data_IF_799782773431
#
_entry.id   IF_799782773431
#
_cell.length_a   1.000
_cell.length_b   1.000
_cell.length_c   1.000
_cell.angle_alpha   90.00
_cell.angle_beta   90.00
_cell.angle_gamma   90.00
#
_symmetry.space_group_name_H-M   'P 1'
#
loop_
_entity.id
_entity.type
_entity.pdbx_description
1 polymer ?
#
# COMPACT_ATOMS: atom_id res chain seq x y z
N UNK A 1 -2.00 11.84 11.43
CA UNK A 1 -1.52 10.92 9.97
C UNK A 1 -0.20 11.52 9.69
N UNK A 2 0.74 10.34 9.09
CA UNK A 2 1.83 10.58 8.18
C UNK A 2 1.71 9.90 6.82
N UNK A 3 1.12 10.84 6.45
CA UNK A 3 1.09 10.47 4.83
C UNK A 3 2.00 10.82 4.31
N UNK A 4 2.72 10.24 3.61
CA UNK A 4 4.02 10.17 2.40
C UNK A 4 3.59 9.69 0.94
N UNK A 5 4.16 10.55 -0.10
CA UNK A 5 3.17 10.64 -1.14
C UNK A 5 3.73 9.96 -2.05
N UNK A 6 3.43 8.48 -2.67
CA UNK A 6 4.33 8.22 -3.86
C UNK A 6 4.51 8.16 -5.42
N UNK A 7 3.34 8.75 -5.75
CA UNK A 7 2.61 9.21 -6.65
C UNK A 7 1.57 10.31 -7.02
N UNK A 8 0.97 10.73 -8.06
CA UNK A 8 0.09 11.85 -7.41
C UNK A 8 -1.11 11.02 -7.35
N UNK A 9 -1.53 10.13 -7.44
CA UNK A 9 -2.81 9.19 -7.14
C UNK A 9 -2.40 8.01 -5.80
N UNK A 10 -1.37 7.94 -5.32
CA UNK A 10 -1.23 6.82 -4.36
C UNK A 10 -0.14 7.83 -3.37
N UNK A 11 -1.03 7.65 -2.22
CA UNK A 11 0.15 7.83 -0.55
C UNK A 11 -0.31 6.45 -0.13
N UNK A 12 1.04 6.61 0.53
CA UNK A 12 1.18 5.47 2.24
C UNK A 12 1.04 5.67 3.28
N UNK A 13 1.12 5.04 4.32
CA UNK A 13 1.19 5.23 5.64
C UNK A 13 1.83 4.29 6.89
N UNK A 14 1.99 4.98 7.62
CA UNK A 14 2.07 3.90 8.94
C UNK A 14 0.34 3.78 9.40
N UNK A 15 0.80 3.08 10.52
CA UNK A 15 -0.82 2.56 10.70
C UNK A 15 -2.18 3.81 11.29
N UNK A 16 -3.36 3.64 10.36
CA UNK A 16 -4.05 4.87 9.98
C UNK A 16 -5.05 3.82 11.15
N UNK A 17 -5.77 4.94 11.83
CA UNK A 17 -7.42 4.52 12.86
C UNK A 17 -8.35 4.84 12.15
N UNK A 18 -9.48 4.12 12.69
CA UNK A 18 -10.42 3.82 12.01
C UNK A 18 -11.36 5.58 11.84
N UNK A 19 -11.27 6.07 13.09
CA UNK A 19 -11.74 7.26 12.77
C UNK A 19 -11.15 8.55 12.23
N UNK A 20 -9.80 8.47 11.82
CA UNK A 20 -9.03 9.22 10.76
C UNK A 20 -9.82 8.68 9.40
N UNK A 21 -10.27 8.09 9.04
CA UNK A 21 -11.21 7.69 7.81
C UNK A 21 -11.86 8.23 6.96
N UNK A 22 -12.78 9.08 8.17
CA UNK A 22 -13.76 10.42 7.88
C UNK A 22 -13.21 11.65 6.54
N UNK A 23 -11.88 12.12 7.74
CA UNK A 23 -10.89 12.86 7.44
C UNK A 23 -10.13 12.91 6.03
N UNK A 24 -9.94 11.16 5.61
CA UNK A 24 -9.02 11.01 4.62
C UNK A 24 -9.83 10.58 3.33
N UNK A 25 -11.39 10.27 3.43
CA UNK A 25 -12.28 10.30 2.62
C UNK A 25 -12.86 11.71 1.86
N UNK A 26 -12.47 12.72 3.10
CA UNK A 26 -13.42 14.31 2.87
C UNK A 26 -11.76 14.65 1.69
N UNK A 27 -10.47 14.15 1.99
CA UNK A 27 -9.20 14.55 1.58
C UNK A 27 -9.26 14.51 -0.24
N UNK A 28 -10.08 13.46 -0.44
CA UNK A 28 -9.68 13.01 -1.75
C UNK A 28 -9.73 11.41 -1.65
N UNK A 29 -9.91 10.84 -0.75
CA UNK A 29 -8.78 9.49 -0.63
C UNK A 29 -10.26 8.67 -1.13
N UNK A 30 -10.21 7.66 -1.93
CA UNK A 30 -11.05 6.91 -2.12
C UNK A 30 -11.31 5.22 -2.15
N UNK A 31 -10.11 4.61 -1.94
CA UNK A 31 -9.31 3.60 -1.96
C UNK A 31 -8.18 3.42 -0.96
N UNK A 32 -8.47 2.73 0.18
CA UNK A 32 -7.84 2.45 1.18
C UNK A 32 -7.12 0.50 1.44
N UNK A 33 -5.99 0.78 1.44
CA UNK A 33 -5.18 -0.17 1.10
C UNK A 33 -4.75 -1.18 2.31
N UNK A 34 -5.59 -1.76 3.33
CA UNK A 34 -4.65 -2.35 4.09
C UNK A 34 -3.47 -3.68 4.08
N UNK A 35 -1.57 -3.52 4.16
CA UNK A 35 -0.92 -3.96 4.43
C UNK A 35 -0.69 -4.81 5.35
N UNK A 36 -1.63 -4.73 6.20
CA UNK A 36 -0.58 -5.13 7.44
C UNK A 36 -1.57 -6.29 8.04
N UNK A 37 -1.62 -7.72 8.72
CA UNK A 37 -1.72 -8.77 8.66
C UNK A 37 -2.89 -8.26 10.21
N UNK A 38 -3.70 -9.03 10.07
CA UNK A 38 -4.72 -8.94 11.32
C UNK A 38 -3.96 -9.75 13.04
N UNK A 39 -3.05 -10.23 12.74
CA UNK A 39 -2.19 -10.81 13.50
C UNK A 39 -1.53 -9.96 14.19
N UNK A 40 -0.65 -9.07 13.65
CA UNK A 40 -0.20 -7.60 14.56
C UNK A 40 -1.01 -6.25 14.71
N UNK A 41 -2.31 -6.93 15.24
CA UNK A 41 -3.13 -5.84 15.58
C UNK A 41 -4.22 -6.28 16.48
N UNK A 42 -5.11 -5.41 16.84
CA UNK A 42 -6.02 -5.45 18.37
C UNK A 42 -7.43 -5.60 17.45
N UNK A 43 -8.54 -5.99 17.62
CA UNK A 43 -9.82 -5.68 17.29
C UNK A 43 -10.52 -4.63 16.87
N UNK A 44 -9.96 -3.29 17.51
CA UNK A 44 -10.15 -1.95 17.45
C UNK A 44 -9.86 -1.45 15.80
N UNK A 45 -8.85 -2.38 15.44
CA UNK A 45 -7.93 -2.22 14.10
C UNK A 45 -7.88 -3.40 13.07
N UNK A 46 -8.32 -3.92 13.55
CA UNK A 46 -7.78 -5.45 12.49
C UNK A 46 -8.59 -5.06 10.97
N UNK A 47 -8.82 -6.22 9.97
CA UNK A 47 -9.55 -5.49 8.96
C UNK A 47 -10.92 -5.71 8.69
N UNK A 48 -11.80 -6.10 9.92
CA UNK A 48 -13.39 -6.16 10.13
C UNK A 48 -13.67 -4.53 10.49
N UNK A 49 -12.50 -4.13 11.48
CA UNK A 49 -12.95 -2.88 12.07
C UNK A 49 -12.57 -1.88 11.10
N UNK A 50 -11.37 -1.73 10.25
CA UNK A 50 -10.88 -0.71 9.41
C UNK A 50 -11.94 -1.25 8.00
N UNK A 51 -12.49 -2.11 7.46
CA UNK A 51 -13.31 -2.27 6.45
C UNK A 51 -14.75 -1.24 6.50
N UNK A 52 -15.27 -1.54 8.09
CA UNK A 52 -16.34 -1.39 8.51
C UNK A 52 -16.37 0.19 8.52
N UNK A 53 -15.35 1.21 9.30
CA UNK A 53 -15.26 2.49 9.30
C UNK A 53 -14.79 2.92 7.42
N UNK A 54 -14.13 2.44 6.98
CA UNK A 54 -13.49 2.85 5.22
C UNK A 54 -14.97 2.66 4.32
N UNK A 55 -15.80 1.76 4.48
CA UNK A 55 -17.11 1.61 3.96
C UNK A 55 -17.88 3.14 4.61
N UNK A 56 -18.38 3.01 5.87
CA UNK A 56 -18.86 4.00 6.43
C UNK A 56 -18.65 5.72 6.00
N UNK A 57 -17.36 5.83 5.66
CA UNK A 57 -16.72 6.74 5.13
C UNK A 57 -16.84 6.74 3.58
N UNK A 58 -17.38 5.91 2.87
CA UNK A 58 -17.54 6.04 1.95
C UNK A 58 -16.67 5.32 0.57
N UNK A 59 -15.63 5.15 1.10
CA UNK A 59 -13.92 4.47 0.70
C UNK A 59 -14.20 2.83 0.19
N UNK A 60 -13.80 2.79 -0.98
CA UNK A 60 -13.22 1.18 -1.29
C UNK A 60 -12.41 0.97 -0.11
N UNK A 61 -12.77 -0.47 0.33
CA UNK A 61 -11.67 -1.26 1.06
C UNK A 61 -10.95 -2.36 0.35
N UNK A 62 -9.77 -2.76 0.09
CA UNK A 62 -9.15 -3.66 -0.36
C UNK A 62 -7.56 -4.17 0.99
N UNK A 63 -7.85 -5.83 1.20
CA UNK A 63 -7.12 -5.97 2.15
C UNK A 63 -6.31 -6.69 1.31
N UNK A 64 -4.98 -6.76 1.50
CA UNK A 64 -3.65 -7.55 1.25
C UNK A 64 -2.58 -7.39 2.16
N UNK A 65 -2.65 -8.69 3.24
CA UNK A 65 -1.86 -9.06 4.42
C UNK A 65 -0.67 -9.14 3.58
N UNK A 66 0.14 -8.37 4.14
CA UNK A 66 1.90 -9.18 3.40
C UNK A 66 3.05 -9.10 5.01
N UNK A 67 2.97 -10.46 4.73
CA UNK A 67 4.36 -10.97 5.77
C UNK A 67 5.39 -10.78 5.40
N UNK A 68 6.13 -10.33 5.89
CA UNK A 68 7.93 -10.70 5.05
C UNK A 68 8.12 -12.25 5.26
N UNK A 69 8.79 -12.47 3.83
CA UNK A 69 9.20 -13.45 3.95
C UNK A 69 7.77 -14.73 3.00
N UNK A 70 6.90 -13.77 2.66
CA UNK A 70 5.31 -14.89 2.23
C UNK A 70 5.02 -13.87 1.38
N UNK A 71 5.67 -13.13 0.28
CA UNK A 71 5.33 -12.38 -0.84
C UNK A 71 4.94 -13.61 -2.08
N UNK A 72 3.88 -13.03 -2.59
CA UNK A 72 3.60 -14.05 -3.24
C UNK A 72 3.09 -13.24 -4.94
N UNK A 73 2.58 -14.61 -6.36
CA UNK A 73 3.11 -12.87 -7.28
C UNK A 73 0.89 -12.45 -7.04
N UNK A 74 0.21 -13.36 -6.20
CA UNK A 74 -1.05 -13.19 -6.25
C UNK A 74 -1.17 -11.65 -5.19
N UNK A 75 -0.36 -11.60 -4.23
CA UNK A 75 -0.38 -10.30 -3.63
C UNK A 75 -0.06 -9.25 -4.42
N UNK A 76 1.17 -9.17 -5.41
CA UNK A 76 1.12 -7.84 -6.42
C UNK A 76 -0.16 -7.59 -7.56
N UNK A 77 0.01 -9.00 -7.71
CA UNK A 77 -1.51 -8.55 -8.77
C UNK A 77 -2.69 -8.00 -7.84
N UNK A 78 -3.18 -8.38 -6.96
CA UNK A 78 -4.65 -8.20 -5.93
C UNK A 78 -3.70 -6.35 -5.62
N UNK A 79 -3.00 -5.99 -5.36
CA UNK A 79 -2.25 -4.59 -4.98
C UNK A 79 -2.13 -3.83 -6.23
N UNK A 80 -1.78 -4.26 -7.57
CA UNK A 80 -2.04 -3.70 -8.77
C UNK A 80 -3.20 -3.20 -9.22
N UNK A 81 -5.04 -4.76 -8.62
CA UNK A 81 -5.96 -4.06 -9.23
C UNK A 81 -6.45 -3.23 -7.91
N UNK A 82 -5.98 -3.11 -7.06
CA UNK A 82 -6.38 -1.85 -5.93
C UNK A 82 -5.94 -0.51 -6.52
N UNK A 83 -4.75 -0.38 -7.06
CA UNK A 83 -4.40 0.44 -7.77
C UNK A 83 -4.64 0.83 -8.93
N UNK A 84 -5.26 -0.02 -9.66
CA UNK A 84 -6.44 0.47 -10.96
C UNK A 84 -7.41 1.39 -10.52
N UNK A 85 -8.26 1.15 -9.53
CA UNK A 85 -9.37 1.60 -9.00
C UNK A 85 -8.98 2.96 -9.40
N UNK A 86 -10.11 4.03 -9.56
CA UNK A 86 -10.52 4.86 -9.74
C UNK A 86 -10.16 5.77 -7.96
N UNK A 87 -9.80 6.95 -8.68
CA UNK A 87 -9.67 8.23 -7.17
C UNK A 87 -8.21 7.81 -7.03
N UNK A 88 -7.92 8.38 -5.89
CA UNK A 88 -6.77 8.64 -4.85
C UNK A 88 -6.77 7.63 -3.76
N UNK A 89 -5.67 7.09 -3.87
CA UNK A 89 -5.22 5.19 -3.11
C UNK A 89 -4.74 6.06 -2.03
N UNK A 90 -4.94 5.38 -0.59
CA UNK A 90 -4.19 5.30 0.29
C UNK A 90 -3.57 3.98 0.79
N UNK A 91 -2.34 3.75 1.16
CA UNK A 91 -1.86 2.16 1.28
C UNK A 91 -1.20 2.63 2.76
N UNK A 92 -1.50 1.58 3.77
CA UNK A 92 -0.92 1.70 4.87
C UNK A 92 -0.35 0.42 5.30
N UNK A 93 0.69 -0.11 6.48
CA UNK A 93 0.71 -1.24 7.00
C UNK A 93 1.10 -0.81 8.42
N UNK A 94 1.95 -1.71 9.30
CA UNK A 94 2.79 -0.86 10.59
C UNK A 94 3.85 0.31 10.21
N UNK A 95 4.42 0.46 9.41
CA UNK A 95 5.23 1.99 8.97
C UNK A 95 4.95 2.27 7.84
N UNK A 96 4.57 1.58 6.89
CA UNK A 96 4.27 2.13 5.06
C UNK A 96 5.07 1.28 4.34
N UNK A 97 6.54 0.98 4.58
CA UNK A 97 7.49 0.03 4.27
C UNK A 97 6.48 -1.42 2.90
N UNK A 98 5.72 -2.13 4.04
CA UNK A 98 4.97 -2.95 3.06
C UNK A 98 4.42 -2.51 1.72
N UNK A 99 3.60 -1.51 2.14
CA UNK A 99 2.89 -0.76 1.08
C UNK A 99 3.79 -0.31 -0.21
N UNK A 100 4.57 0.66 -0.13
CA UNK A 100 5.94 1.08 -0.53
C UNK A 100 6.45 -0.29 -1.32
N UNK A 101 7.19 -1.45 -0.68
CA UNK A 101 7.43 -2.89 -1.76
C UNK A 101 6.57 -3.18 -2.66
N UNK A 102 5.18 -3.40 -2.34
CA UNK A 102 4.54 -3.87 -2.92
C UNK A 102 3.83 -3.36 -3.98
N UNK A 103 4.06 -1.91 -4.15
CA UNK A 103 3.55 -0.91 -4.79
C UNK A 103 4.69 -1.07 -6.01
N UNK A 104 6.40 -1.30 -5.69
CA UNK A 104 7.11 -1.32 -6.42
C UNK A 104 7.29 -2.43 -7.33
N UNK A 105 6.33 -3.17 -6.56
CA UNK A 105 6.57 -4.43 -7.45
C UNK A 105 5.71 -4.80 -8.11
N UNK A 106 4.64 -3.93 -8.36
CA UNK A 106 3.27 -4.03 -9.48
C UNK A 106 3.89 -3.16 -10.72
N UNK A 107 5.06 -2.39 -10.72
CA UNK A 107 5.96 -1.30 -11.47
C UNK A 107 7.20 -2.29 -11.98
N UNK A 108 7.11 -2.83 -11.43
CA UNK A 108 8.91 -3.69 -12.04
C UNK A 108 8.46 -3.84 -13.55
N UNK A 109 9.19 -3.74 -14.27
CA UNK A 109 9.09 -3.95 -16.06
C UNK A 109 8.30 -2.99 -16.57
N UNK A 110 8.08 -2.09 -15.83
CA UNK A 110 7.32 -1.46 -16.48
C UNK A 110 7.16 0.03 -16.62
N UNK A 111 8.18 0.45 -15.25
CA UNK A 111 9.01 1.63 -15.07
C UNK A 111 10.36 1.06 -14.84
N UNK A 112 11.69 1.98 -14.86
CA UNK A 112 12.92 1.69 -14.93
C UNK A 112 13.33 1.19 -12.96
N UNK A 113 13.97 0.51 -12.36
CA UNK A 113 14.19 0.11 -11.08
C UNK A 113 14.96 1.37 -10.03
N UNK A 114 15.86 1.92 -11.20
CA UNK A 114 16.14 3.22 -10.33
C UNK A 114 14.70 4.13 -9.94
N UNK A 115 14.35 4.37 -11.07
CA UNK A 115 12.80 5.27 -11.03
C UNK A 115 11.84 4.77 -9.89
N UNK A 116 11.91 3.40 -9.61
CA UNK A 116 11.05 3.06 -8.19
C UNK A 116 11.50 3.22 -6.70
N UNK A 117 13.44 2.66 -6.70
CA UNK A 117 13.90 3.24 -6.12
C UNK A 117 13.99 5.21 -5.48
N UNK A 118 14.05 5.49 -6.35
CA UNK A 118 14.15 7.08 -5.89
C UNK A 118 13.04 7.73 -5.46
N UNK A 119 11.76 7.28 -6.16
CA UNK A 119 10.24 7.49 -5.98
C UNK A 119 9.64 7.28 -4.12
N UNK A 120 10.32 5.71 -3.88
CA UNK A 120 9.95 5.28 -2.49
C UNK A 120 11.12 5.81 -1.84
N UNK A 121 12.49 6.37 -1.94
CA UNK A 121 13.77 7.18 -1.04
C UNK A 121 12.98 8.47 -1.46
N UNK A 122 11.86 9.35 -2.36
CA UNK A 122 12.01 11.07 -1.74
C UNK A 122 10.46 10.01 -1.14
N UNK A 123 9.72 9.30 -0.94
CA UNK A 123 8.90 8.86 0.24
C UNK A 123 9.07 8.73 1.66
N UNK A 124 10.40 8.50 1.60
CA UNK A 124 11.40 7.93 3.17
C UNK A 124 11.59 6.70 3.69
N UNK A 125 11.26 5.52 2.24
CA UNK A 125 11.56 4.53 2.30
C UNK A 125 12.73 3.87 1.60
N UNK A 126 13.70 3.24 2.27
CA UNK A 126 14.66 2.18 1.59
C UNK A 126 14.23 1.05 1.20
N UNK A 127 14.53 1.00 -0.40
CA UNK A 127 13.74 -0.40 -1.21
C UNK A 127 15.27 -0.77 -1.82
N UNK A 128 16.32 -0.51 -1.27
CA UNK A 128 17.66 -1.09 -2.10
C UNK A 128 18.05 -2.80 -1.18
N UNK A 129 17.04 -3.10 -0.23
CA UNK A 129 17.44 -4.38 0.06
C UNK A 129 16.23 -5.23 -0.63
N UNK A 130 15.64 -4.64 -1.49
CA UNK A 130 14.36 -5.61 -2.32
C UNK A 130 14.54 -5.30 -4.17
N UNK A 131 15.89 -4.39 -4.47
CA UNK A 131 15.76 -4.34 -5.83
C UNK A 131 16.54 -5.36 -6.92
N UNK A 132 16.95 -6.86 -6.06
CA UNK A 132 16.85 -7.89 -6.48
C UNK A 132 15.36 -8.46 -7.17
N UNK A 133 14.85 -8.57 -6.36
CA UNK A 133 13.78 -8.55 -6.68
C UNK A 133 12.63 -8.12 -7.64
N UNK A 134 13.08 -6.81 -7.71
CA UNK A 134 12.55 -5.74 -8.78
C UNK A 134 12.93 -6.38 -9.58
N UNK A 135 14.08 -6.40 -10.26
CA UNK A 135 14.80 -6.76 -11.09
C UNK A 135 14.53 -8.36 -11.51
N UNK A 136 14.69 -9.13 -10.45
CA UNK A 136 14.14 -10.29 -11.24
C UNK A 136 12.51 -10.62 -12.15
N UNK A 137 11.43 -10.02 -11.27
CA UNK A 137 10.13 -9.62 -11.94
C UNK A 137 10.21 -8.36 -13.01
N UNK A 138 11.15 -7.87 -12.96
CA UNK A 138 11.35 -6.95 -14.85
C UNK A 138 11.95 -7.99 -15.82
N UNK A 139 12.61 -8.61 -15.30
CA UNK A 139 13.19 -9.53 -16.55
C UNK A 139 11.90 -10.77 -16.52
N UNK A 140 10.87 -11.09 -16.25
CA UNK A 140 10.15 -11.95 -16.67
C UNK A 140 8.81 -11.58 -16.95
N UNK A 141 8.83 -10.12 -17.39
CA UNK A 141 7.79 -9.56 -18.42
C UNK A 141 7.81 -9.63 -19.88
#
# INVERSE_FOLDING_TARGET
MDLRQLTPDLSVSPQVQPEDLQALAQAGFRVLINNRPDAEVGPDTDSTAMRAAAEAAGMEYREIPFVPGELTPDMVEAQAEALALPGRKLAYCRSGNRSTVLWALTRAGLEPTETLLDTAAGAGYDLSGVRGLIESLARGR
#
